data_IF_848091678316
#
_entry.id   IF_848091678316
#
_cell.length_a   1.000
_cell.length_b   1.000
_cell.length_c   1.000
_cell.angle_alpha   90.00
_cell.angle_beta   90.00
_cell.angle_gamma   90.00
#
_symmetry.space_group_name_H-M   'P 1'
#
loop_
_entity.id
_entity.type
_entity.pdbx_description
1 polymer ?
#
# COMPACT_ATOMS: atom_id res chain seq x y z
N UNK A 1 -3.28 5.56 -15.32
CA UNK A 1 -2.16 5.21 -15.83
C UNK A 1 -2.33 3.89 -15.83
N UNK A 2 -2.55 3.15 -16.79
CA UNK A 2 -2.70 1.01 -16.57
C UNK A 2 -1.54 0.68 -16.87
N UNK A 3 -0.98 0.16 -15.69
CA UNK A 3 0.24 -0.59 -15.30
C UNK A 3 -0.43 -2.44 -15.34
N UNK A 4 0.74 -2.68 -17.19
CA UNK A 4 0.44 -4.03 -17.10
C UNK A 4 1.29 -5.37 -16.07
N UNK A 5 0.63 -6.03 -15.75
CA UNK A 5 1.37 -6.80 -14.62
C UNK A 5 2.06 -7.66 -15.46
N UNK A 6 3.73 -7.75 -15.70
CA UNK A 6 4.70 -8.37 -15.72
C UNK A 6 5.73 -7.86 -16.88
N UNK A 7 6.03 -6.56 -16.83
CA UNK A 7 6.89 -5.84 -17.03
C UNK A 7 8.23 -5.77 -16.46
N UNK A 8 9.61 -6.20 -16.26
CA UNK A 8 11.03 -6.92 -15.57
C UNK A 8 11.35 -4.86 -14.66
N UNK A 9 10.37 -4.08 -14.75
CA UNK A 9 10.89 -2.89 -14.11
C UNK A 9 9.38 -2.59 -13.59
N UNK A 10 7.97 -2.97 -13.68
CA UNK A 10 6.84 -2.71 -13.08
C UNK A 10 6.57 -2.99 -11.65
N UNK A 11 7.25 -3.66 -10.75
CA UNK A 11 7.41 -3.40 -9.50
C UNK A 11 8.10 -2.15 -9.09
N UNK A 12 9.03 -2.19 -9.48
CA UNK A 12 9.69 -0.61 -9.05
C UNK A 12 9.15 0.70 -9.32
N UNK A 13 8.13 0.47 -10.12
CA UNK A 13 7.19 1.94 -10.62
C UNK A 13 5.86 1.48 -9.99
N UNK A 14 5.06 0.38 -9.82
CA UNK A 14 4.41 0.54 -8.97
C UNK A 14 4.49 0.73 -7.29
N UNK A 15 5.70 0.23 -6.57
CA UNK A 15 6.37 0.37 -5.39
C UNK A 15 6.29 2.00 -5.37
N UNK A 16 6.67 2.45 -6.10
CA UNK A 16 7.18 3.83 -6.08
C UNK A 16 5.37 4.78 -6.05
N UNK A 17 4.88 4.10 -6.74
CA UNK A 17 3.24 5.07 -7.16
C UNK A 17 2.93 4.78 -5.41
N UNK A 18 2.77 3.10 -5.23
CA UNK A 18 1.84 3.07 -3.78
C UNK A 18 2.77 3.55 -2.60
N UNK A 19 3.98 3.89 -2.96
CA UNK A 19 4.46 4.45 -1.16
C UNK A 19 4.40 6.31 -1.64
N UNK A 20 4.07 6.72 -2.53
CA UNK A 20 3.54 7.85 -2.71
C UNK A 20 2.03 8.25 -2.30
N UNK A 21 1.18 7.26 -2.41
CA UNK A 21 -0.16 7.37 -2.99
C UNK A 21 0.00 7.18 -1.07
N UNK A 22 0.46 5.99 -0.17
CA UNK A 22 0.11 5.71 0.72
C UNK A 22 1.04 6.31 2.10
N UNK A 23 2.15 7.35 1.55
CA UNK A 23 3.24 7.46 2.21
C UNK A 23 2.56 8.16 3.51
N UNK A 24 1.27 9.07 3.52
CA UNK A 24 0.57 9.46 5.12
C UNK A 24 0.47 8.07 5.80
N UNK A 25 -0.06 6.67 5.33
CA UNK A 25 -0.28 5.76 6.09
C UNK A 25 1.18 4.61 6.75
N UNK A 26 1.99 4.91 5.57
CA UNK A 26 3.66 4.50 5.58
C UNK A 26 4.31 5.31 6.83
N UNK A 27 3.74 6.78 7.00
CA UNK A 27 4.73 7.67 7.57
C UNK A 27 4.22 7.31 9.36
N UNK A 28 2.83 6.61 9.56
CA UNK A 28 2.27 6.03 10.96
C UNK A 28 3.13 4.75 11.41
N UNK A 29 3.84 4.31 10.17
CA UNK A 29 4.27 2.91 10.63
C UNK A 29 3.68 1.91 10.30
N UNK A 30 2.25 1.80 10.78
CA UNK A 30 1.50 0.81 10.40
C UNK A 30 0.90 -0.13 8.95
N UNK A 31 1.48 0.46 8.46
CA UNK A 31 1.41 -0.19 6.71
C UNK A 31 2.88 -0.15 6.35
N UNK A 32 3.24 -1.27 5.35
CA UNK A 32 4.47 -1.27 4.58
C UNK A 32 3.91 -2.10 3.53
N UNK A 33 4.61 -2.14 2.72
CA UNK A 33 4.60 -2.23 0.93
C UNK A 33 5.50 -3.00 0.47
N UNK A 34 5.48 -3.87 0.07
CA UNK A 34 6.87 -4.69 -0.30
C UNK A 34 6.14 -5.16 -1.71
N UNK A 35 6.93 -4.97 -3.02
CA UNK A 35 6.53 -5.29 -4.17
C UNK A 35 5.43 -5.17 -4.58
N UNK A 36 4.68 -6.07 -4.56
CA UNK A 36 2.94 -6.58 -4.97
C UNK A 36 1.93 -6.28 -3.42
N UNK A 37 2.53 -6.79 -2.67
CA UNK A 37 1.89 -6.80 -1.60
C UNK A 37 1.74 -5.86 -0.54
N UNK A 38 0.56 -4.98 0.17
CA UNK A 38 0.56 -4.34 1.44
C UNK A 38 0.20 -5.17 2.64
N UNK A 39 1.34 -5.01 3.58
CA UNK A 39 1.49 -5.29 5.17
C UNK A 39 0.93 -4.35 5.58
N UNK A 40 -0.05 -5.07 6.55
CA UNK A 40 -1.14 -3.95 7.75
C UNK A 40 -1.00 -4.29 8.94
N UNK A 41 -0.03 -3.82 9.64
CA UNK A 41 0.58 -4.35 11.29
C UNK A 41 -0.48 -3.57 12.46
N UNK A 42 -1.24 -3.63 12.89
CA UNK A 42 -1.89 -3.15 13.89
C UNK A 42 -2.12 -3.69 14.99
N UNK A 43 -2.59 -2.98 15.89
CA UNK A 43 -2.79 -3.49 17.52
C UNK A 43 -4.06 -4.13 17.58
N UNK A 44 -5.24 -3.88 16.96
CA UNK A 44 -6.75 -3.72 17.53
C UNK A 44 -7.24 -3.77 16.02
N UNK A 45 -7.98 -4.87 16.16
CA UNK A 45 -9.17 -5.12 14.92
C UNK A 45 -10.50 -3.63 14.22
N UNK A 46 -10.08 -2.44 14.89
CA UNK A 46 -10.95 -1.59 14.81
C UNK A 46 -10.19 -0.45 14.08
N UNK A 47 -8.94 -0.43 14.30
CA UNK A 47 -7.54 0.25 13.61
C UNK A 47 -7.28 -0.30 12.87
N UNK A 48 -7.59 -1.98 12.18
CA UNK A 48 -7.15 -2.68 10.75
C UNK A 48 -8.16 -2.45 10.35
N UNK A 49 -9.58 -2.35 10.42
CA UNK A 49 -10.42 -1.92 9.53
C UNK A 49 -11.09 -0.81 8.75
N UNK A 50 -10.28 0.22 9.96
CA UNK A 50 -10.52 2.27 9.42
C UNK A 50 -8.91 2.00 8.06
N UNK A 51 -7.78 1.64 8.13
CA UNK A 51 -6.80 1.80 7.59
C UNK A 51 -6.80 0.86 6.10
N UNK A 52 -7.28 -0.60 6.37
CA UNK A 52 -7.71 -1.31 5.35
C UNK A 52 -8.86 -0.62 4.54
N UNK A 53 -10.27 -0.31 5.22
CA UNK A 53 -11.21 0.66 4.31
C UNK A 53 -10.32 1.77 3.62
N UNK A 54 -9.24 2.92 4.30
CA UNK A 54 -9.07 3.81 3.48
C UNK A 54 -7.79 3.34 2.66
N UNK A 55 -7.18 1.98 3.21
CA UNK A 55 -6.32 1.64 1.63
C UNK A 55 -7.40 0.84 0.55
N UNK A 56 -8.54 0.86 0.90
CA UNK A 56 -9.41 0.16 -0.30
C UNK A 56 -10.03 1.34 -0.68
N UNK A 57 -10.18 2.29 -0.05
CA UNK A 57 -10.56 3.47 -0.99
C UNK A 57 -9.62 4.57 -1.74
N UNK A 58 -8.55 4.32 -1.51
CA UNK A 58 -7.13 4.95 -2.22
C UNK A 58 -7.35 4.41 -3.51
N UNK A 59 -6.84 3.26 -3.30
CA UNK A 59 -7.07 1.86 -4.56
C UNK A 59 -8.23 2.49 -5.70
#
# INVERSE_FOLDING_TARGET
MIMFFGLTNSPATFQTMMNDLFHNLLATGKVIIYMDNILIATATLQEHCDIVHRVLTIL
#
